data_IF_225163421004
#
_entry.id   IF_225163421004
#
_cell.length_a   1.000
_cell.length_b   1.000
_cell.length_c   1.000
_cell.angle_alpha   90.00
_cell.angle_beta   90.00
_cell.angle_gamma   90.00
#
_symmetry.space_group_name_H-M   'P 1'
#
loop_
_entity.id
_entity.type
_entity.pdbx_description
1 polymer ?
#
# COMPACT_ATOMS: atom_id res chain seq x y z
N UNK A 1 12.27 26.33 -0.26
CA UNK A 1 11.12 24.95 -0.58
C UNK A 1 12.23 24.29 -2.18
N UNK A 2 12.98 23.34 -1.67
CA UNK A 2 13.00 22.29 -2.43
C UNK A 2 12.03 21.04 -2.44
N UNK A 3 11.96 20.81 -3.78
CA UNK A 3 11.09 19.67 -4.58
C UNK A 3 11.68 18.12 -4.78
N UNK A 4 11.03 17.13 -3.98
CA UNK A 4 11.93 16.19 -4.09
C UNK A 4 10.68 14.65 -4.73
N UNK A 5 11.26 14.34 -5.72
CA UNK A 5 10.77 12.97 -6.28
C UNK A 5 11.80 11.54 -4.94
N UNK A 6 10.54 11.01 -4.70
CA UNK A 6 10.89 9.69 -3.67
C UNK A 6 10.32 8.55 -4.16
N UNK A 7 11.07 7.60 -4.25
CA UNK A 7 10.39 6.01 -4.46
C UNK A 7 10.21 5.58 -2.60
N UNK A 8 8.89 5.33 -2.38
CA UNK A 8 8.90 4.15 -1.48
C UNK A 8 8.72 2.88 -2.09
N UNK A 9 9.53 1.82 -1.48
CA UNK A 9 9.76 0.64 -1.91
C UNK A 9 9.32 -0.10 -1.13
N UNK A 10 7.99 -1.09 -1.45
CA UNK A 10 7.78 -2.26 -0.42
C UNK A 10 8.16 -3.11 -0.92
N UNK A 11 9.08 -4.15 -0.44
CA UNK A 11 9.47 -5.71 -1.03
C UNK A 11 8.19 -6.83 -0.85
N UNK A 12 7.23 -6.39 0.57
CA UNK A 12 5.99 -7.28 0.65
C UNK A 12 4.98 -6.22 1.55
N UNK A 13 4.23 -6.63 1.04
CA UNK A 13 2.87 -6.37 2.47
C UNK A 13 2.03 -7.48 2.38
N UNK A 14 1.47 -7.06 3.32
CA UNK A 14 0.24 -8.45 3.61
C UNK A 14 -1.31 -7.81 4.41
N UNK A 15 -2.34 -7.91 3.55
CA UNK A 15 -3.77 -7.78 4.16
C UNK A 15 -3.54 -7.85 5.44
N UNK A 16 -3.97 -6.61 5.80
CA UNK A 16 -4.56 -6.10 7.42
C UNK A 16 -6.12 -6.62 7.87
N UNK A 17 -6.61 -5.92 6.94
CA UNK A 17 -8.20 -5.92 7.02
C UNK A 17 -9.34 -5.93 6.03
N UNK A 18 -10.31 -6.52 6.22
CA UNK A 18 -11.13 -6.57 4.95
C UNK A 18 -12.47 -6.10 5.58
N UNK A 19 -13.01 -5.20 4.97
CA UNK A 19 -14.16 -4.60 4.81
C UNK A 19 -15.41 -5.02 3.69
N UNK A 20 -16.32 -5.68 4.39
CA UNK A 20 -17.52 -5.69 3.48
C UNK A 20 -18.74 -4.65 3.52
N UNK A 21 -19.23 -4.71 2.69
CA UNK A 21 -20.27 -3.60 2.46
C UNK A 21 -21.68 -3.96 3.16
N UNK A 22 -21.68 -5.34 3.74
CA UNK A 22 -22.97 -5.88 4.82
C UNK A 22 -22.63 -4.77 6.11
N UNK A 23 -21.40 -4.54 6.74
CA UNK A 23 -20.98 -4.03 7.95
C UNK A 23 -19.76 -4.76 8.40
N UNK A 24 -19.60 -6.10 7.94
CA UNK A 24 -18.77 -7.39 8.26
C UNK A 24 -17.38 -7.25 8.18
N UNK A 25 -16.65 -6.62 9.41
CA UNK A 25 -15.15 -6.44 9.10
C UNK A 25 -14.01 -7.63 10.03
N UNK A 26 -13.27 -8.30 8.86
CA UNK A 26 -12.12 -9.67 9.51
C UNK A 26 -10.84 -9.11 9.55
N UNK A 27 -10.54 -9.19 10.96
CA UNK A 27 -9.00 -8.95 11.04
C UNK A 27 -8.34 -10.58 11.56
N UNK A 28 -6.83 -10.45 11.56
CA UNK A 28 -5.94 -11.22 11.18
C UNK A 28 -6.70 -12.49 11.92
N UNK A 29 -6.97 -12.23 13.37
CA UNK A 29 -7.38 -13.28 14.22
C UNK A 29 -8.89 -13.83 13.69
N UNK A 30 -9.47 -13.76 13.06
CA UNK A 30 -10.68 -14.19 11.96
C UNK A 30 -10.41 -15.54 11.08
N UNK A 31 -11.11 -16.86 11.06
CA UNK A 31 -11.04 -17.97 10.08
C UNK A 31 -11.30 -17.04 8.68
N UNK A 32 -12.09 -16.25 8.59
CA UNK A 32 -12.99 -15.57 7.22
C UNK A 32 -11.57 -14.60 6.68
N UNK A 33 -10.87 -14.27 7.33
CA UNK A 33 -9.77 -13.38 6.63
C UNK A 33 -8.61 -13.69 5.78
N UNK A 34 -8.19 -15.09 6.63
CA UNK A 34 -7.12 -16.25 5.76
C UNK A 34 -7.95 -16.17 4.30
N UNK A 35 -9.30 -16.89 4.42
CA UNK A 35 -10.25 -17.34 3.21
C UNK A 35 -10.76 -16.74 2.26
N UNK A 36 -11.08 -15.68 2.94
CA UNK A 36 -11.34 -14.50 1.71
C UNK A 36 -10.81 -14.16 0.66
N UNK A 37 -11.64 -14.28 -0.86
CA UNK A 37 -11.17 -14.15 -1.60
C UNK A 37 -11.80 -12.83 -2.22
N UNK A 38 -11.26 -11.71 -3.13
CA UNK A 38 -12.16 -11.22 -3.71
C UNK A 38 -13.06 -11.60 -5.17
N UNK A 39 -13.91 -11.19 -4.79
CA UNK A 39 -14.83 -11.53 -6.22
C UNK A 39 -13.97 -11.45 -7.28
N UNK A 40 -14.55 -12.62 -8.06
CA UNK A 40 -14.04 -12.55 -9.38
C UNK A 40 -12.55 -13.02 -9.35
N UNK A 41 -11.66 -13.16 -8.71
CA UNK A 41 -10.78 -13.80 -8.54
C UNK A 41 -10.11 -14.85 -7.92
N UNK A 42 -11.07 -16.12 -7.45
CA UNK A 42 -11.14 -17.07 -6.80
C UNK A 42 -10.04 -18.36 -7.58
N UNK A 43 -10.23 -18.23 -9.08
CA UNK A 43 -9.65 -19.10 -10.15
C UNK A 43 -8.62 -18.33 -10.64
N UNK A 44 -8.18 -16.86 -10.41
CA UNK A 44 -7.20 -16.24 -11.08
C UNK A 44 -5.97 -17.18 -10.62
N UNK A 45 -5.04 -17.15 -11.36
CA UNK A 45 -3.22 -17.88 -10.99
C UNK A 45 -3.15 -16.43 -10.96
N UNK A 46 -1.36 -16.58 -10.46
CA UNK A 46 -0.54 -15.41 -10.08
C UNK A 46 -0.46 -14.41 -10.91
N UNK A 47 -0.48 -14.94 -11.93
CA UNK A 47 -0.25 -13.24 -13.11
C UNK A 47 -0.97 -12.94 -13.52
N UNK A 48 -2.78 -13.56 -13.52
CA UNK A 48 -3.72 -12.66 -13.65
C UNK A 48 -4.27 -12.03 -12.54
N UNK A 49 -3.86 -12.70 -11.30
CA UNK A 49 -4.29 -12.04 -9.69
C UNK A 49 -3.56 -10.40 -9.85
N UNK A 50 -1.96 -10.54 -10.34
CA UNK A 50 -0.92 -9.91 -10.26
C UNK A 50 -1.51 -8.41 -11.04
N UNK A 51 -2.06 -9.00 -12.31
CA UNK A 51 -2.41 -7.98 -13.63
C UNK A 51 -3.78 -7.58 -12.73
N UNK A 52 -4.47 -8.03 -12.22
CA UNK A 52 -5.94 -7.68 -11.69
C UNK A 52 -5.26 -6.46 -10.68
N UNK A 53 -4.34 -6.83 -9.53
CA UNK A 53 -3.94 -5.82 -8.57
C UNK A 53 -3.38 -4.91 -8.77
N UNK A 54 -2.55 -4.49 -10.05
CA UNK A 54 -1.70 -4.15 -10.49
C UNK A 54 -3.05 -2.64 -11.25
N UNK A 55 -3.91 -2.50 -11.90
CA UNK A 55 -5.14 -2.39 -12.36
C UNK A 55 -5.75 -1.19 -11.64
N UNK A 56 -6.05 -2.04 -10.20
CA UNK A 56 -7.35 -1.82 -9.09
C UNK A 56 -6.50 -1.43 -7.52
N UNK A 57 -5.24 -1.60 -7.28
CA UNK A 57 -4.52 -1.12 -6.34
C UNK A 57 -4.66 0.19 -6.13
N UNK A 58 -5.00 0.77 -5.15
CA UNK A 58 -4.75 2.30 -4.93
C UNK A 58 -3.80 2.44 -3.42
N UNK A 59 -3.16 3.83 -3.16
CA UNK A 59 -2.39 4.30 -2.68
C UNK A 59 -2.89 5.53 -1.71
N UNK A 60 -3.38 5.44 -1.12
CA UNK A 60 -4.30 6.77 0.07
C UNK A 60 -3.54 7.29 1.08
N UNK A 61 -3.69 8.51 1.29
CA UNK A 61 -3.21 8.72 3.17
C UNK A 61 -4.01 8.67 3.92
N UNK A 62 -4.00 7.66 4.84
CA UNK A 62 -5.30 6.90 5.84
C UNK A 62 -4.61 6.80 7.16
N UNK A 63 -3.21 7.08 7.37
CA UNK A 63 -2.29 6.95 8.95
C UNK A 63 -1.92 8.16 8.85
N UNK A 64 -1.25 8.83 10.25
CA UNK A 64 -0.81 9.74 10.87
C UNK A 64 0.93 10.36 10.38
N UNK A 65 1.13 10.92 10.02
CA UNK A 65 2.98 11.51 9.74
C UNK A 65 3.66 11.77 11.87
N UNK A 66 4.23 11.09 11.95
CA UNK A 66 5.36 11.28 13.25
C UNK A 66 5.69 12.75 12.93
N UNK A 67 6.08 13.07 11.93
CA UNK A 67 6.57 14.40 11.92
C UNK A 67 6.14 15.13 10.78
N UNK A 68 4.90 15.77 10.74
CA UNK A 68 4.07 15.97 9.55
C UNK A 68 4.68 17.81 9.52
N UNK A 69 5.62 18.52 9.91
CA UNK A 69 5.56 19.18 9.97
C UNK A 69 7.32 19.69 8.94
N UNK A 70 7.84 18.29 8.71
CA UNK A 70 8.69 18.72 7.75
C UNK A 70 8.63 18.71 6.40
N UNK A 71 7.36 18.24 6.36
CA UNK A 71 6.72 18.60 5.28
C UNK A 71 5.76 19.51 4.23
N UNK A 72 6.24 20.23 3.83
CA UNK A 72 4.96 21.56 3.06
C UNK A 72 4.13 21.23 2.29
N UNK A 73 4.42 20.13 1.43
CA UNK A 73 3.03 19.32 0.38
C UNK A 73 3.81 17.94 0.07
N UNK A 74 2.81 16.98 -0.08
CA UNK A 74 3.21 15.93 -0.44
C UNK A 74 2.35 14.84 -0.95
N UNK A 75 2.07 14.04 -2.51
CA UNK A 75 1.51 13.49 -3.19
C UNK A 75 1.80 12.22 -3.70
N UNK A 76 1.00 11.31 -3.54
CA UNK A 76 1.25 9.91 -4.38
C UNK A 76 0.99 9.98 -5.88
N UNK A 77 2.39 10.68 -6.70
CA UNK A 77 2.20 10.20 -8.15
C UNK A 77 2.17 9.33 -9.07
N UNK A 78 2.44 7.90 -8.39
CA UNK A 78 1.63 6.69 -9.03
C UNK A 78 2.31 5.18 -8.27
N UNK A 79 2.15 4.59 -8.14
CA UNK A 79 2.22 3.05 -7.97
C UNK A 79 2.68 2.67 -8.84
N UNK A 80 3.90 1.85 -8.76
CA UNK A 80 4.58 0.82 -10.09
C UNK A 80 4.32 -0.46 -9.61
N UNK A 81 4.63 -1.52 -9.70
CA UNK A 81 3.46 -2.72 -9.22
C UNK A 81 2.42 -2.95 -8.91
N UNK A 82 1.84 -3.92 -8.26
CA UNK A 82 2.96 -5.02 -7.49
C UNK A 82 3.52 -6.05 -8.29
N UNK A 83 4.58 -6.50 -8.38
CA UNK A 83 5.29 -7.81 -9.17
C UNK A 83 4.57 -8.69 -9.20
N UNK A 84 4.11 -9.30 -7.67
CA UNK A 84 3.30 -10.12 -7.56
C UNK A 84 1.85 -9.95 -6.67
N UNK A 85 1.34 -11.01 -6.95
CA UNK A 85 0.13 -11.16 -6.09
C UNK A 85 -0.73 -12.35 -5.80
N UNK A 86 -0.96 -12.88 -4.65
CA UNK A 86 -0.80 -14.32 -4.33
C UNK A 86 -1.84 -14.39 -3.21
N UNK A 87 -2.74 -15.10 -3.13
CA UNK A 87 -3.58 -15.69 -1.47
C UNK A 87 -2.76 -16.82 -0.56
N UNK A 88 -2.10 -16.52 0.05
CA UNK A 88 -1.51 -17.45 1.46
C UNK A 88 -1.58 -16.77 2.31
N UNK A 89 -2.48 -17.17 3.22
CA UNK A 89 -3.02 -16.74 5.26
C UNK A 89 -3.75 -15.20 4.62
N UNK A 90 -4.40 -15.34 3.66
CA UNK A 90 -4.95 -13.36 3.37
C UNK A 90 -4.37 -13.04 2.00
N UNK A 91 -4.42 -11.90 1.35
CA UNK A 91 -3.74 -11.99 0.08
C UNK A 91 -2.36 -10.93 0.65
N UNK A 92 -1.00 -11.57 -0.52
CA UNK A 92 0.13 -11.05 0.29
C UNK A 92 0.39 -9.99 -1.25
N UNK A 93 1.53 -9.26 -1.17
CA UNK A 93 1.54 -8.96 -2.54
C UNK A 93 3.01 -8.08 -2.58
N UNK A 94 3.84 -8.39 -3.24
CA UNK A 94 5.35 -8.03 -3.67
C UNK A 94 5.82 -7.08 -4.27
N UNK A 95 6.77 -6.19 -4.06
CA UNK A 95 7.41 -5.50 -4.78
C UNK A 95 7.06 -4.46 -5.19
N UNK A 96 6.15 -3.02 -4.50
CA UNK A 96 5.58 -2.02 -4.72
C UNK A 96 6.49 -0.65 -4.71
N UNK A 97 6.45 -0.24 -5.64
CA UNK A 97 7.08 1.39 -6.04
C UNK A 97 6.46 2.14 -5.53
N UNK A 98 5.99 3.16 -4.53
CA UNK A 98 4.74 4.53 -4.73
C UNK A 98 6.23 5.47 -4.64
N UNK A 99 5.95 6.25 -5.91
CA UNK A 99 6.17 7.48 -6.13
C UNK A 99 5.41 8.68 -5.79
N UNK A 100 6.63 8.96 -4.99
CA UNK A 100 6.01 10.42 -4.05
C UNK A 100 6.49 11.93 -4.43
N UNK A 101 5.91 12.87 -4.91
CA UNK A 101 6.23 14.54 -4.80
C UNK A 101 6.29 14.78 -3.59
N UNK A 102 7.09 15.60 -2.76
CA UNK A 102 6.93 16.42 -2.00
C UNK A 102 7.78 17.70 -1.72
N UNK A 103 7.41 18.79 -0.90
CA UNK A 103 7.99 19.99 -1.10
C UNK A 103 8.18 20.16 0.36
N UNK A 104 9.51 20.49 0.64
CA UNK A 104 10.38 20.75 2.24
C UNK A 104 10.80 21.59 2.04
N UNK A 105 10.94 22.86 3.28
CA UNK A 105 12.33 23.91 3.58
C UNK A 105 13.41 23.30 4.26
N UNK A 106 13.61 22.01 4.57
CA UNK A 106 14.79 21.66 5.32
C UNK A 106 15.60 20.29 3.85
N UNK A 107 16.61 20.43 4.94
CA UNK A 107 17.46 19.20 4.08
C UNK A 107 16.94 17.88 4.74
N UNK A 108 16.33 17.25 4.08
CA UNK A 108 15.75 16.25 4.46
C UNK A 108 16.57 14.47 4.19
N UNK A 109 16.71 13.87 4.59
CA UNK A 109 17.20 12.38 4.16
C UNK A 109 16.44 11.17 4.24
N UNK A 110 16.44 10.11 4.05
CA UNK A 110 16.14 8.83 3.64
C UNK A 110 15.00 8.71 5.05
N UNK A 111 15.41 8.70 6.05
CA UNK A 111 15.19 8.46 7.68
C UNK A 111 13.76 9.71 7.38
N UNK A 112 13.87 10.65 6.80
CA UNK A 112 12.72 11.88 7.47
C UNK A 112 11.40 10.59 6.53
N UNK A 113 11.90 10.61 5.49
CA UNK A 113 10.99 9.40 4.31
C UNK A 113 10.14 8.14 5.35
N UNK A 114 10.78 7.64 6.12
CA UNK A 114 10.56 6.25 6.96
C UNK A 114 8.98 6.44 7.64
N UNK A 115 8.90 7.71 7.70
CA UNK A 115 7.59 8.48 8.10
C UNK A 115 6.48 8.10 7.39
N UNK A 116 6.71 8.21 6.04
CA UNK A 116 5.05 7.26 4.93
C UNK A 116 4.63 6.52 4.78
N UNK A 117 5.75 5.36 5.82
CA UNK A 117 5.37 3.90 5.88
C UNK A 117 4.39 4.18 6.86
N UNK A 118 3.95 4.93 7.63
CA UNK A 118 3.25 5.10 9.02
C UNK A 118 2.00 5.59 8.27
N UNK A 119 1.69 6.54 7.37
CA UNK A 119 0.79 7.51 6.40
C UNK A 119 0.24 6.58 5.67
N UNK A 120 1.08 5.29 4.95
CA UNK A 120 0.64 5.02 3.70
C UNK A 120 -0.02 3.77 3.89
N UNK A 121 -1.45 4.08 3.30
CA UNK A 121 -2.38 2.24 2.81
C UNK A 121 -2.68 2.27 1.34
N UNK A 122 -2.47 0.89 1.19
CA UNK A 122 -3.43 0.47 -0.15
C UNK A 122 -4.21 -0.50 0.41
N UNK A 123 -5.17 0.30 -0.64
CA UNK A 123 -6.65 -0.21 -1.18
C UNK A 123 -7.20 -1.19 -2.28
N UNK A 124 -7.66 -2.44 -2.05
CA UNK A 124 -8.28 -2.71 -3.29
C UNK A 124 -9.47 -3.16 -3.22
N UNK A 125 -10.45 -2.31 -3.82
CA UNK A 125 -11.65 -1.94 -3.76
C UNK A 125 -12.92 -2.98 -4.77
N UNK A 126 -13.39 -4.27 -4.49
CA UNK A 126 -14.50 -5.16 -5.41
C UNK A 126 -15.48 -4.24 -5.20
N UNK A 127 -16.55 -5.08 -5.46
CA UNK A 127 -17.88 -4.80 -6.23
C UNK A 127 -18.40 -4.53 -4.37
N UNK A 128 -18.16 -5.71 -3.57
CA UNK A 128 -19.02 -5.36 -2.08
C UNK A 128 -17.64 -5.54 -1.00
N UNK A 129 -16.35 -5.38 -1.45
CA UNK A 129 -15.33 -5.59 -0.01
C UNK A 129 -14.04 -4.57 -0.48
N UNK A 130 -13.38 -3.96 0.92
CA UNK A 130 -12.43 -3.24 0.40
C UNK A 130 -11.19 -4.28 1.29
N UNK A 131 -10.48 -4.42 0.73
CA UNK A 131 -9.32 -5.19 1.16
C UNK A 131 -8.25 -3.76 1.57
N UNK A 132 -7.41 -3.74 2.47
CA UNK A 132 -6.50 -2.99 3.35
C UNK A 132 -5.02 -3.41 3.48
N UNK A 133 -4.27 -2.51 3.34
CA UNK A 133 -3.01 -3.08 3.75
C UNK A 133 -2.39 -2.09 4.15
N UNK A 134 -1.75 -2.56 5.32
CA UNK A 134 -0.73 -1.64 6.35
C UNK A 134 0.26 -2.22 7.06
N UNK A 135 0.71 -3.73 6.48
CA UNK A 135 2.10 -4.30 7.38
C UNK A 135 2.78 -4.63 6.28
N UNK A 136 3.62 -4.03 6.34
CA UNK A 136 5.22 -3.42 5.69
C UNK A 136 6.28 -4.74 5.95
N UNK A 137 6.65 -5.57 4.98
CA UNK A 137 7.63 -6.30 5.21
C UNK A 137 9.39 -5.87 4.54
N UNK A 138 10.22 -5.36 4.70
CA UNK A 138 11.62 -5.19 4.01
C UNK A 138 10.82 -3.98 3.26
N UNK A 139 11.15 -2.29 3.56
CA UNK A 139 10.71 -1.29 3.20
C UNK A 139 11.62 -0.32 2.98
N UNK A 140 12.21 0.52 2.06
CA UNK A 140 12.88 1.46 2.19
C UNK A 140 12.93 2.44 1.10
N UNK A 141 13.13 4.18 1.62
CA UNK A 141 12.98 5.11 0.73
C UNK A 141 13.85 5.63 0.03
N UNK A 142 13.92 6.41 -1.31
CA UNK A 142 15.07 6.76 -2.03
C UNK A 142 14.75 8.03 -2.67
N UNK A 143 15.46 9.08 -2.60
CA UNK A 143 15.16 10.21 -3.69
C UNK A 143 16.13 9.72 -5.09
N UNK A 144 14.78 9.86 -6.55
CA UNK A 144 15.15 9.36 -7.38
C UNK A 144 14.99 10.98 -8.54
N UNK A 145 15.18 11.98 -7.55
CA UNK A 145 15.28 13.09 -8.87
C UNK A 145 15.40 14.26 -8.00
#
# INVERSE_FOLDING_TARGET
MAKHEIELYIKGTYLSMIECDDGSLYEEDCPEFTSTKLPGTESFDTEALTTFVQKNLKAIWDGELDNPEHFSSYKIKKIDGPSGAFYEDGMNLRSIAVIVEIETEEDVDELDFDDFFHAIVFELVSENMTFTFTRFDNYSSEIIE
#
